data_IF_140524195670
#
_entry.id   IF_140524195670
#
_cell.length_a   1.000
_cell.length_b   1.000
_cell.length_c   1.000
_cell.angle_alpha   90.00
_cell.angle_beta   90.00
_cell.angle_gamma   90.00
#
_symmetry.space_group_name_H-M   'P 1'
#
loop_
_entity.id
_entity.type
_entity.pdbx_description
1 polymer ?
#
# COMPACT_ATOMS: atom_id res chain seq x y z
N UNK A 1 -7.03 -13.92 -25.00
CA UNK A 1 -6.38 -15.19 -26.31
C UNK A 1 -5.35 -13.63 -26.78
N UNK A 2 -4.27 -13.60 -26.16
CA UNK A 2 -2.91 -13.32 -26.89
C UNK A 2 -1.98 -13.91 -26.28
N UNK A 3 -1.69 -14.81 -26.92
CA UNK A 3 0.06 -15.57 -27.13
C UNK A 3 0.43 -15.61 -28.48
N UNK A 4 1.29 -14.32 -29.14
CA UNK A 4 1.58 -14.73 -30.34
C UNK A 4 3.06 -14.20 -30.27
N UNK A 5 4.07 -15.42 -30.22
CA UNK A 5 5.59 -15.18 -31.02
C UNK A 5 5.86 -13.59 -30.59
N UNK A 6 7.24 -14.17 -30.08
CA UNK A 6 8.07 -12.89 -29.95
C UNK A 6 9.57 -13.67 -29.48
N UNK A 7 10.34 -13.68 -30.21
CA UNK A 7 11.50 -14.17 -30.59
C UNK A 7 12.31 -12.33 -30.32
N UNK A 8 12.97 -12.41 -29.13
CA UNK A 8 14.00 -11.12 -28.93
C UNK A 8 12.98 -9.91 -28.12
N UNK A 9 13.55 -10.00 -26.59
CA UNK A 9 14.18 -8.43 -26.52
C UNK A 9 13.86 -8.60 -24.55
N UNK A 10 15.00 -8.17 -24.17
CA UNK A 10 15.10 -8.29 -22.71
C UNK A 10 14.35 -7.38 -21.76
N UNK A 11 13.83 -6.38 -22.60
CA UNK A 11 12.44 -5.58 -22.10
C UNK A 11 11.74 -6.25 -22.30
N UNK A 12 11.34 -6.91 -22.95
CA UNK A 12 9.78 -8.58 -22.73
C UNK A 12 9.95 -9.07 -21.48
N UNK A 13 10.82 -9.97 -21.06
CA UNK A 13 11.15 -10.70 -19.90
C UNK A 13 11.15 -9.74 -19.07
N UNK A 14 11.49 -8.34 -18.60
CA UNK A 14 10.95 -7.80 -17.27
C UNK A 14 9.72 -6.88 -17.23
N UNK A 15 9.03 -7.19 -18.39
CA UNK A 15 7.48 -6.64 -18.36
C UNK A 15 7.24 -7.70 -18.15
N UNK A 16 7.18 -8.88 -18.21
CA UNK A 16 6.52 -10.34 -17.90
C UNK A 16 6.52 -10.60 -16.74
N UNK A 17 7.94 -10.27 -16.04
CA UNK A 17 8.21 -10.52 -14.64
C UNK A 17 7.78 -9.44 -13.44
N UNK A 18 7.27 -7.87 -14.37
CA UNK A 18 6.71 -6.99 -13.68
C UNK A 18 5.07 -7.47 -13.29
N UNK A 19 4.36 -7.63 -14.33
CA UNK A 19 3.52 -8.77 -14.30
C UNK A 19 3.04 -9.59 -13.20
N UNK A 20 3.73 -10.96 -13.38
CA UNK A 20 4.09 -11.43 -12.99
C UNK A 20 3.53 -11.16 -10.98
N UNK A 21 4.92 -10.66 -10.48
CA UNK A 21 4.35 -9.50 -9.48
C UNK A 21 3.51 -9.13 -9.07
N UNK A 22 3.33 -8.26 -10.31
CA UNK A 22 1.82 -7.54 -9.83
C UNK A 22 0.78 -8.56 -9.51
N UNK A 23 0.69 -9.38 -10.05
CA UNK A 23 -0.47 -10.62 -9.95
C UNK A 23 -0.36 -11.32 -8.74
N UNK A 24 0.61 -11.33 -8.25
CA UNK A 24 1.01 -12.07 -7.28
C UNK A 24 0.63 -11.11 -6.22
N UNK A 25 1.19 -9.56 -5.96
CA UNK A 25 0.36 -8.85 -4.74
C UNK A 25 -1.15 -9.08 -4.86
N UNK A 26 -1.45 -9.03 -5.97
CA UNK A 26 -2.89 -8.77 -6.20
C UNK A 26 -3.89 -10.18 -6.31
N UNK A 27 -2.88 -10.88 -6.20
CA UNK A 27 -3.65 -12.20 -6.06
C UNK A 27 -3.86 -12.64 -4.34
N UNK A 28 -2.70 -12.70 -3.93
CA UNK A 28 -2.73 -12.67 -2.48
C UNK A 28 -3.40 -12.05 -1.53
N UNK A 29 -4.33 -10.81 -1.96
CA UNK A 29 -5.30 -10.07 -1.73
C UNK A 29 -6.71 -11.03 -1.38
N UNK A 30 -6.37 -12.08 -2.00
CA UNK A 30 -7.45 -13.43 -1.84
C UNK A 30 -7.16 -14.68 -1.85
N UNK A 31 -6.03 -15.08 -0.69
CA UNK A 31 -5.49 -15.66 -0.45
C UNK A 31 -5.66 -15.80 1.36
N UNK A 32 -5.38 -16.65 2.10
CA UNK A 32 -5.64 -16.94 3.37
C UNK A 32 -5.97 -16.20 4.27
N UNK A 33 -6.78 -16.52 5.57
CA UNK A 33 -6.80 -15.38 6.03
C UNK A 33 -5.76 -15.04 7.46
N UNK A 34 -4.74 -14.29 7.29
CA UNK A 34 -3.56 -14.00 8.03
C UNK A 34 -4.15 -13.14 9.17
N UNK A 35 -3.99 -13.18 10.07
CA UNK A 35 -4.78 -12.28 10.99
C UNK A 35 -3.39 -11.20 11.30
N UNK A 36 -4.11 -10.04 12.01
CA UNK A 36 -2.83 -8.87 12.08
C UNK A 36 -2.23 -8.99 13.30
N UNK A 37 -1.89 -9.81 14.20
CA UNK A 37 -1.54 -10.58 15.07
C UNK A 37 0.04 -11.81 14.32
N UNK A 38 -0.42 -12.17 13.50
CA UNK A 38 0.51 -13.27 12.77
C UNK A 38 1.07 -12.20 11.55
N UNK A 39 0.78 -11.14 10.79
CA UNK A 39 1.65 -10.12 10.18
C UNK A 39 2.47 -9.38 10.88
N UNK A 40 2.06 -9.13 12.14
CA UNK A 40 2.96 -8.32 12.93
C UNK A 40 4.45 -9.38 13.52
N UNK A 41 3.73 -10.69 13.40
CA UNK A 41 4.87 -11.54 13.67
C UNK A 41 5.79 -11.58 12.44
N UNK A 42 5.18 -12.22 11.63
CA UNK A 42 6.07 -12.36 10.36
C UNK A 42 7.30 -11.42 10.41
N UNK A 43 6.47 -9.51 9.99
CA UNK A 43 7.79 -8.47 10.06
C UNK A 43 8.55 -8.32 10.71
N UNK A 44 8.32 -8.77 12.32
CA UNK A 44 9.44 -9.01 13.71
C UNK A 44 10.34 -9.60 12.75
N UNK A 45 9.60 -11.14 12.59
CA UNK A 45 10.48 -12.16 12.18
C UNK A 45 11.19 -12.04 10.96
N UNK A 46 11.27 -11.59 10.37
CA UNK A 46 12.28 -11.19 9.20
C UNK A 46 13.05 -10.12 9.75
N UNK A 47 12.80 -9.17 10.57
CA UNK A 47 13.56 -7.82 10.84
C UNK A 47 12.91 -6.66 10.01
N UNK A 48 11.95 -6.25 9.27
CA UNK A 48 11.53 -5.96 8.87
C UNK A 48 11.17 -4.53 10.28
N UNK A 49 10.93 -5.25 11.33
CA UNK A 49 10.19 -4.15 12.40
C UNK A 49 11.19 -4.94 13.50
N UNK A 50 12.26 -4.17 14.19
CA UNK A 50 13.16 -4.73 14.86
C UNK A 50 12.58 -4.68 16.45
N UNK A 51 13.25 -5.81 17.40
CA UNK A 51 12.15 -5.71 18.75
C UNK A 51 12.12 -4.63 19.15
N UNK A 52 12.62 -3.09 19.11
CA UNK A 52 12.32 -2.26 20.19
C UNK A 52 11.21 -1.03 19.34
N UNK A 53 11.34 -1.48 18.05
CA UNK A 53 9.96 -0.57 17.14
C UNK A 53 9.35 -1.27 17.50
N UNK A 54 9.02 -2.94 17.31
CA UNK A 54 7.64 -3.53 17.70
C UNK A 54 7.32 -3.60 19.36
N UNK A 55 8.08 -3.15 20.17
CA UNK A 55 6.98 -2.81 21.67
C UNK A 55 6.62 -1.14 21.38
N UNK A 56 7.34 -0.19 20.62
CA UNK A 56 6.66 1.11 20.51
C UNK A 56 5.48 1.05 19.57
N UNK A 57 5.12 0.14 18.56
CA UNK A 57 3.96 -0.58 17.94
C UNK A 57 3.00 -0.84 18.73
N UNK A 58 3.15 -1.84 19.45
CA UNK A 58 2.53 -2.23 20.23
C UNK A 58 1.85 -1.41 21.39
N UNK A 59 2.67 -0.52 21.91
CA UNK A 59 2.25 0.13 22.83
C UNK A 59 1.27 1.14 22.27
N UNK A 60 1.48 1.74 21.07
CA UNK A 60 0.94 2.33 20.34
C UNK A 60 -0.33 2.47 20.15
N UNK A 61 -0.79 0.65 19.47
CA UNK A 61 -1.76 0.64 18.78
C UNK A 61 -2.55 0.00 20.16
N UNK A 62 -2.45 -0.11 21.28
CA UNK A 62 -2.77 -0.33 22.44
C UNK A 62 -3.24 1.13 23.27
N UNK A 63 -2.50 1.98 23.38
CA UNK A 63 -3.22 3.30 23.24
C UNK A 63 -4.40 3.41 22.30
N UNK A 64 -4.49 3.48 20.80
CA UNK A 64 -5.21 4.01 19.94
C UNK A 64 -6.47 2.98 20.10
N UNK A 65 -6.42 1.81 20.95
CA UNK A 65 -7.63 0.86 21.06
C UNK A 65 -8.64 1.27 22.08
N UNK A 66 -7.51 1.74 23.52
CA UNK A 66 -7.95 2.26 24.35
C UNK A 66 -9.35 3.51 23.71
N UNK A 67 -8.47 4.34 23.28
CA UNK A 67 -8.96 5.91 22.64
C UNK A 67 -10.22 5.71 21.63
N UNK A 68 -10.40 4.75 20.86
CA UNK A 68 -11.18 4.66 20.31
C UNK A 68 -12.52 3.38 20.64
N UNK A 69 -12.58 2.62 21.63
CA UNK A 69 -13.34 2.30 22.28
C UNK A 69 -14.27 3.68 23.45
N UNK A 70 -13.57 4.31 24.00
CA UNK A 70 -13.82 5.49 25.13
C UNK A 70 -14.20 6.47 24.04
N UNK A 71 -13.78 6.68 22.70
CA UNK A 71 -13.89 7.45 22.49
C UNK A 71 -15.36 7.63 21.35
N UNK A 72 -15.02 6.50 20.65
CA UNK A 72 -16.08 6.19 19.59
C UNK A 72 -17.08 4.74 19.66
N UNK A 73 -16.78 4.33 20.85
CA UNK A 73 -17.50 3.03 21.25
C UNK A 73 -17.78 2.14 19.77
N UNK A 74 -16.18 1.79 19.29
CA UNK A 74 -15.74 0.59 18.56
C UNK A 74 -15.39 -0.33 19.03
N UNK A 75 -16.40 -1.39 18.95
CA UNK A 75 -15.71 -2.80 19.59
C UNK A 75 -15.51 -3.99 18.62
N UNK A 76 -15.18 -5.04 18.55
CA UNK A 76 -15.37 -6.15 17.91
C UNK A 76 -14.45 -6.17 16.67
N UNK A 77 -14.71 -6.49 15.51
CA UNK A 77 -14.02 -6.25 14.12
C UNK A 77 -14.16 -4.88 13.86
N UNK A 78 -15.00 -3.79 13.88
CA UNK A 78 -14.84 -2.92 13.49
C UNK A 78 -13.55 -1.81 14.36
N UNK A 79 -13.35 -2.17 15.51
CA UNK A 79 -11.95 -2.07 16.20
C UNK A 79 -10.77 -2.05 15.59
N UNK A 80 -10.64 -3.84 15.51
CA UNK A 80 -9.55 -4.61 14.78
C UNK A 80 -9.12 -3.65 13.71
N UNK A 81 -10.22 -3.70 12.42
CA UNK A 81 -9.84 -3.40 11.47
C UNK A 81 -9.22 -1.34 11.26
N UNK A 82 -9.97 -0.70 12.35
CA UNK A 82 -9.70 0.36 12.37
C UNK A 82 -8.07 0.77 12.92
N UNK A 83 -7.53 -0.88 14.46
CA UNK A 83 -6.67 -0.47 14.53
C UNK A 83 -5.07 -0.70 13.31
N UNK A 84 -5.52 -1.86 12.69
CA UNK A 84 -5.00 -2.20 11.37
C UNK A 84 -4.65 -1.06 10.34
N UNK A 85 -5.97 -0.42 10.14
CA UNK A 85 -5.68 1.43 9.38
C UNK A 85 -4.90 2.34 9.57
N UNK A 86 -4.99 2.06 11.65
CA UNK A 86 -4.37 2.80 12.08
C UNK A 86 -2.49 2.86 11.93
N UNK A 87 -2.07 1.58 11.72
CA UNK A 87 -0.82 0.90 11.61
C UNK A 87 -0.27 1.14 10.48
N UNK A 88 -1.09 1.68 9.35
CA UNK A 88 -0.73 1.92 8.04
C UNK A 88 -0.08 3.73 8.38
N UNK A 89 -1.28 4.28 8.78
CA UNK A 89 -1.07 6.06 9.07
C UNK A 89 0.12 6.28 10.08
N UNK A 90 0.65 5.17 10.78
CA UNK A 90 1.80 5.49 11.61
C UNK A 90 3.35 5.65 11.37
N UNK A 91 3.62 7.13 11.81
CA UNK A 91 5.21 7.45 11.02
C UNK A 91 6.24 7.43 12.43
N UNK A 92 6.06 6.91 12.99
CA UNK A 92 6.73 6.12 14.03
C UNK A 92 5.99 4.80 15.07
N UNK A 93 6.80 3.45 14.93
CA UNK A 93 7.43 3.08 13.91
C UNK A 93 6.78 3.20 12.08
N UNK A 94 7.21 3.34 11.62
CA UNK A 94 6.77 3.82 10.01
C UNK A 94 6.80 2.41 9.34
N UNK A 95 5.85 1.91 10.00
CA UNK A 95 5.96 0.42 9.04
C UNK A 95 5.31 0.47 7.50
N UNK A 96 4.18 1.79 7.31
CA UNK A 96 4.17 1.59 5.54
C UNK A 96 5.39 2.17 5.10
N UNK A 97 6.03 2.81 5.38
CA UNK A 97 7.55 3.57 4.83
C UNK A 97 8.77 2.17 4.55
N UNK A 98 8.44 1.16 5.74
CA UNK A 98 9.43 -0.02 5.46
C UNK A 98 8.74 -1.19 4.63
N UNK A 99 7.07 -1.18 4.69
CA UNK A 99 6.77 -2.37 3.59
C UNK A 99 7.06 -1.39 2.37
N UNK A 100 6.50 -0.88 2.34
CA UNK A 100 7.05 0.37 0.81
C UNK A 100 8.80 0.13 0.16
N UNK A 101 9.55 0.72 0.71
CA UNK A 101 10.61 0.39 0.61
C UNK A 101 10.72 -1.65 0.23
N UNK A 102 10.06 -2.33 0.88
CA UNK A 102 10.66 -3.61 0.27
C UNK A 102 9.82 -3.81 -1.38
N UNK A 103 8.29 -3.59 -0.63
CA UNK A 103 7.72 -3.56 -2.25
C UNK A 103 7.67 -2.81 -3.41
N UNK A 104 8.47 -1.68 -3.75
CA UNK A 104 8.73 -0.72 -4.61
C UNK A 104 10.24 -1.16 -4.92
N UNK A 105 10.85 -2.11 -4.50
CA UNK A 105 12.41 -2.36 -4.92
C UNK A 105 12.24 -2.98 -6.01
N UNK A 106 12.95 -2.51 -7.31
CA UNK A 106 12.57 -3.39 -8.20
C UNK A 106 13.97 -4.61 -8.59
N UNK A 107 15.27 -4.36 -7.69
CA UNK A 107 16.57 -5.25 -7.59
C UNK A 107 15.44 -6.07 -6.78
N UNK A 108 15.19 -5.40 -5.51
CA UNK A 108 14.70 -6.83 -4.39
C UNK A 108 13.26 -7.74 -5.78
N UNK A 109 12.36 -6.87 -5.81
CA UNK A 109 11.84 -8.40 -6.59
C UNK A 109 12.31 -9.01 -7.65
N UNK A 110 13.04 -8.60 -8.51
CA UNK A 110 13.69 -8.94 -9.87
C UNK A 110 14.77 -10.79 -9.18
N UNK A 111 15.46 -10.27 -8.13
CA UNK A 111 16.76 -10.79 -8.20
C UNK A 111 16.21 -11.78 -6.42
N UNK A 112 15.75 -11.21 -6.05
CA UNK A 112 15.14 -12.36 -4.47
C UNK A 112 14.20 -13.46 -5.11
N UNK A 113 13.84 -13.82 -6.14
CA UNK A 113 13.35 -14.94 -6.45
C UNK A 113 14.47 -16.03 -6.14
N UNK A 114 15.33 -15.90 -6.10
CA UNK A 114 16.50 -17.05 -5.77
C UNK A 114 17.03 -16.79 -4.33
N UNK A 115 16.60 -15.88 -3.82
CA UNK A 115 16.96 -15.32 -2.48
C UNK A 115 15.62 -15.99 -0.99
N UNK A 116 16.12 -17.05 -0.49
CA UNK A 116 14.66 -17.46 0.45
C UNK A 116 14.80 -16.20 1.21
N UNK A 117 15.45 -15.57 2.42
CA UNK A 117 15.62 -14.77 3.05
C UNK A 117 14.62 -13.29 2.82
N UNK A 118 15.12 -12.70 1.94
CA UNK A 118 14.55 -11.36 1.02
C UNK A 118 12.97 -12.12 0.39
N UNK A 119 12.36 -13.44 0.15
CA UNK A 119 11.28 -13.91 -0.20
C UNK A 119 10.40 -13.75 0.95
N UNK A 120 11.07 -14.37 2.12
CA UNK A 120 9.83 -14.22 3.27
C UNK A 120 9.76 -13.12 3.81
N UNK A 121 10.72 -11.98 3.47
CA UNK A 121 10.66 -10.13 3.56
C UNK A 121 9.34 -9.47 2.62
N UNK A 122 9.47 -10.40 1.62
CA UNK A 122 8.63 -9.71 0.48
C UNK A 122 6.68 -10.40 0.70
N UNK A 123 6.82 -11.82 1.96
CA UNK A 123 5.50 -12.28 1.80
C UNK A 123 5.08 -11.72 3.25
N UNK A 124 6.22 -11.40 3.88
CA UNK A 124 5.76 -10.67 5.34
C UNK A 124 5.09 -9.67 5.17
N UNK A 125 5.63 -9.03 4.16
CA UNK A 125 4.91 -7.18 3.63
C UNK A 125 4.29 -7.05 3.08
N UNK A 126 3.64 -8.21 2.12
CA UNK A 126 2.11 -8.75 1.62
C UNK A 126 1.03 -8.86 2.75
N UNK A 127 1.37 -9.50 3.83
CA UNK A 127 0.42 -10.28 4.66
C UNK A 127 0.10 -9.07 4.99
N UNK A 128 1.14 -8.47 5.90
CA UNK A 128 0.44 -6.85 6.23
C UNK A 128 -0.58 -6.53 5.72
N UNK A 129 -0.06 -5.98 4.21
CA UNK A 129 -0.83 -4.99 3.44
C UNK A 129 -2.14 -5.81 3.37
N UNK A 130 -1.98 -6.54 2.89
CA UNK A 130 -3.44 -7.73 2.84
C UNK A 130 -4.27 -7.66 3.91
N UNK A 131 -4.06 -7.00 4.98
CA UNK A 131 -4.65 -6.72 6.39
C UNK A 131 -5.04 -5.57 6.38
N UNK A 132 -4.46 -4.56 6.02
CA UNK A 132 -4.82 -2.97 5.86
C UNK A 132 -6.14 -3.44 4.75
N UNK A 133 -5.96 -3.82 3.63
CA UNK A 133 -6.78 -4.38 2.18
C UNK A 133 -8.40 -4.78 3.22
N UNK A 134 -7.95 -5.96 3.80
CA UNK A 134 -9.46 -6.39 4.50
C UNK A 134 -10.07 -5.48 5.85
N UNK A 135 -9.15 -4.65 6.37
CA UNK A 135 -9.55 -3.69 7.11
C UNK A 135 -10.64 -2.94 6.46
N UNK A 136 -10.20 -2.18 5.01
CA UNK A 136 -10.71 -0.94 4.56
C UNK A 136 -12.16 -1.73 3.99
N UNK A 137 -11.93 -3.00 3.41
CA UNK A 137 -13.25 -3.15 2.90
C UNK A 137 -14.45 -4.13 3.84
N UNK A 138 -13.92 -4.76 5.09
CA UNK A 138 -14.65 -4.70 6.52
C UNK A 138 -15.46 -3.40 6.62
N UNK A 139 -14.83 -2.15 6.88
CA UNK A 139 -15.22 -0.98 7.38
C UNK A 139 -16.00 -0.57 6.42
N UNK A 140 -15.86 -0.51 5.08
CA UNK A 140 -16.44 -0.07 3.92
C UNK A 140 -18.00 -0.72 3.95
N UNK A 141 -18.16 -2.07 4.73
CA UNK A 141 -19.01 -2.72 4.32
C UNK A 141 -20.08 -3.10 6.12
N UNK A 142 -19.26 -2.51 7.21
CA UNK A 142 -20.25 -1.98 8.45
C UNK A 142 -20.55 -0.81 8.19
N UNK A 143 -19.95 0.56 8.12
CA UNK A 143 -19.81 1.79 7.71
C UNK A 143 -20.13 2.31 6.54
N UNK A 144 -20.88 2.11 5.96
CA UNK A 144 -21.35 2.62 4.61
C UNK A 144 -21.49 3.95 4.32
N UNK A 145 -21.57 4.89 5.31
CA UNK A 145 -21.44 6.69 5.24
C UNK A 145 -20.04 6.65 5.24
N UNK A 146 -18.53 6.35 4.91
CA UNK A 146 -17.78 5.93 5.04
C UNK A 146 -17.11 5.39 3.47
N UNK A 147 -17.72 4.64 2.64
CA UNK A 147 -17.78 4.87 1.09
C UNK A 147 -17.69 6.07 0.44
N UNK A 148 -16.78 5.69 -0.58
CA UNK A 148 -16.44 6.65 -2.03
C UNK A 148 -17.65 6.71 -2.59
N UNK A 149 -18.73 7.68 -3.28
CA UNK A 149 -19.57 7.29 -4.47
C UNK A 149 -19.11 6.93 -5.63
N UNK A 150 -19.45 5.93 -6.12
CA UNK A 150 -19.17 5.88 -7.45
C UNK A 150 -19.11 7.35 -8.29
N UNK A 151 -17.85 7.04 -9.18
CA UNK A 151 -17.45 7.74 -9.89
C UNK A 151 -16.39 8.99 -9.68
N UNK A 152 -16.31 8.90 -8.18
CA UNK A 152 -15.49 10.19 -7.36
C UNK A 152 -14.40 10.42 -7.95
N UNK A 153 -13.74 11.44 -8.35
CA UNK A 153 -12.11 11.48 -8.36
C UNK A 153 -11.54 11.77 -7.07
N UNK A 154 -10.72 10.53 -7.22
CA UNK A 154 -9.30 10.32 -5.79
C UNK A 154 -8.09 11.64 -6.26
N UNK A 155 -7.26 11.99 -5.55
CA UNK A 155 -5.93 13.28 -5.93
C UNK A 155 -5.01 12.31 -5.03
N UNK A 156 -4.00 12.09 -5.30
CA UNK A 156 -2.96 11.94 -4.77
C UNK A 156 -1.68 12.61 -5.12
N UNK A 157 -1.17 13.54 -4.54
CA UNK A 157 -0.17 14.60 -4.23
C UNK A 157 1.29 13.65 -4.09
N UNK A 158 2.69 14.08 -4.81
CA UNK A 158 3.99 13.67 -4.96
C UNK A 158 4.68 14.69 -4.65
N UNK A 159 5.48 14.82 -3.52
CA UNK A 159 6.51 15.81 -3.50
C UNK A 159 7.44 15.97 -4.70
N UNK A 160 7.33 14.97 -5.63
CA UNK A 160 8.28 14.78 -6.91
C UNK A 160 7.36 15.26 -7.50
N UNK A 161 8.29 16.05 -8.82
CA UNK A 161 7.75 16.54 -10.06
C UNK A 161 8.79 15.81 -10.95
N UNK A 162 7.29 15.03 -11.76
CA UNK A 162 8.00 14.63 -13.27
C UNK A 162 8.76 15.64 -14.26
N UNK A 163 9.06 15.81 -15.26
CA UNK A 163 9.40 15.97 -16.50
C UNK A 163 8.61 16.05 -17.23
N UNK A 164 8.14 16.86 -18.26
CA UNK A 164 7.34 16.62 -19.09
C UNK A 164 7.48 15.50 -20.35
N UNK A 165 8.95 15.16 -20.43
CA UNK A 165 9.05 14.61 -21.57
C UNK A 165 8.93 13.09 -20.74
N UNK A 166 9.82 12.64 -19.19
CA UNK A 166 9.00 11.49 -18.57
C UNK A 166 7.58 10.83 -18.35
N UNK A 167 6.35 12.58 -17.89
CA UNK A 167 5.17 12.12 -18.36
C UNK A 167 4.80 11.51 -19.86
N UNK A 168 4.67 12.20 -20.48
CA UNK A 168 4.79 11.50 -21.94
C UNK A 168 5.06 10.53 -22.58
N UNK A 169 6.35 9.76 -21.43
CA UNK A 169 6.40 8.44 -22.05
C UNK A 169 5.99 7.94 -20.87
N UNK A 170 6.28 7.70 -19.90
CA UNK A 170 6.11 6.75 -18.93
C UNK A 170 4.34 6.41 -18.32
N UNK A 171 3.69 7.67 -18.63
CA UNK A 171 1.97 7.80 -18.57
C UNK A 171 1.78 7.89 -19.59
N UNK A 172 2.08 7.79 -20.95
CA UNK A 172 1.03 7.40 -22.05
C UNK A 172 0.01 6.65 -22.15
N UNK A 173 -1.18 7.39 -22.80
CA UNK A 173 -2.41 6.97 -22.84
C UNK A 173 -2.26 5.00 -22.91
N UNK A 174 -2.71 4.61 -22.66
CA UNK A 174 -3.23 2.70 -23.02
C UNK A 174 -2.09 2.62 -22.47
N UNK A 175 -1.41 2.72 -21.36
CA UNK A 175 -0.12 2.16 -20.82
C UNK A 175 -0.68 2.12 -19.06
N UNK A 176 0.18 0.76 -18.98
CA UNK A 176 -0.80 0.01 -17.41
C UNK A 176 0.63 0.57 -16.15
N UNK A 177 0.23 0.88 -15.26
CA UNK A 177 1.18 1.35 -14.08
C UNK A 177 0.96 0.38 -12.94
N UNK A 178 1.84 -0.27 -13.00
CA UNK A 178 1.63 -1.20 -11.16
C UNK A 178 2.12 -0.65 -10.12
N UNK A 179 1.55 -0.04 -9.00
CA UNK A 179 1.10 0.44 -7.75
C UNK A 179 1.21 -0.55 -6.98
N UNK A 180 2.76 -1.38 -6.26
CA UNK A 180 3.05 -2.56 -5.58
C UNK A 180 2.61 -1.95 -3.86
N UNK A 181 1.90 -0.96 -3.92
CA UNK A 181 1.81 -0.58 -2.61
C UNK A 181 0.55 0.39 -2.39
N UNK A 182 -0.23 0.01 -1.63
CA UNK A 182 -1.43 1.03 -1.03
C UNK A 182 -1.01 1.89 -1.44
N UNK A 183 -1.84 3.14 -1.59
CA UNK A 183 -1.73 4.56 -2.13
C UNK A 183 -2.93 5.54 -0.93
N UNK A 184 -2.32 6.20 -0.40
CA UNK A 184 -3.36 7.45 0.11
C UNK A 184 -3.91 8.05 -1.07
N UNK A 185 -4.89 8.59 -0.99
CA UNK A 185 -5.74 9.30 -1.74
C UNK A 185 -6.80 10.22 -1.18
N UNK A 186 -6.97 11.57 -1.76
CA UNK A 186 -8.25 12.21 -1.10
C UNK A 186 -8.75 12.86 -2.31
N UNK A 187 -10.39 12.98 -1.89
CA UNK A 187 -11.24 13.55 -2.84
C UNK A 187 -11.38 15.04 -2.52
N UNK A 188 -10.42 15.63 -1.60
CA UNK A 188 -10.23 17.24 -1.70
C UNK A 188 -9.10 17.06 -2.37
N UNK A 189 -9.22 17.65 -3.91
CA UNK A 189 -7.72 18.61 -4.73
C UNK A 189 -7.38 19.63 -3.75
N UNK A 190 -7.73 20.11 -2.81
CA UNK A 190 -7.34 21.52 -1.99
C UNK A 190 -6.56 21.00 -1.24
N UNK A 191 -6.63 20.19 -0.68
CA UNK A 191 -5.79 19.14 0.44
C UNK A 191 -3.54 19.11 -0.06
N UNK A 192 -4.07 18.56 -1.46
CA UNK A 192 -2.88 18.71 -2.62
C UNK A 192 -2.06 19.67 -2.50
N UNK A 193 -2.82 21.17 -2.27
CA UNK A 193 -2.28 22.37 -2.15
C UNK A 193 -1.77 22.73 -0.78
N UNK A 194 -1.85 22.41 -0.08
CA UNK A 194 -1.51 22.39 1.47
C UNK A 194 0.23 21.83 1.58
N UNK A 195 0.67 22.56 2.15
CA UNK A 195 2.45 22.10 2.28
C UNK A 195 2.48 20.90 3.01
N UNK A 196 1.90 20.11 4.54
CA UNK A 196 1.83 19.47 4.89
C UNK A 196 1.86 18.20 4.22
N UNK A 197 1.02 18.05 3.32
CA UNK A 197 0.72 16.77 1.94
C UNK A 197 1.34 16.55 0.94
N UNK A 198 1.96 17.63 0.33
CA UNK A 198 2.56 17.67 -0.77
C UNK A 198 4.52 18.18 -0.73
N UNK A 199 4.19 18.52 0.79
CA UNK A 199 5.61 19.13 1.21
C UNK A 199 5.63 21.06 0.50
N UNK A 200 6.90 21.69 1.13
CA UNK A 200 6.69 23.06 1.78
C UNK A 200 6.75 24.07 0.55
N UNK A 201 7.58 23.58 -0.17
CA UNK A 201 8.15 24.30 -1.24
C UNK A 201 8.30 23.78 -2.69
N UNK A 202 8.12 24.18 -3.98
CA UNK A 202 8.49 23.90 -4.99
C UNK A 202 7.22 23.02 -6.16
N UNK A 203 7.96 22.88 -7.29
CA UNK A 203 7.13 22.20 -8.37
C UNK A 203 6.75 21.10 -8.01
N UNK A 204 5.51 20.30 -7.52
CA UNK A 204 4.67 19.05 -7.32
C UNK A 204 3.77 18.23 -8.64
N UNK A 205 3.76 17.24 -8.52
CA UNK A 205 2.74 16.13 -9.49
C UNK A 205 1.77 16.12 -8.71
N UNK A 206 0.10 16.21 -8.90
CA UNK A 206 -1.06 15.59 -8.48
C UNK A 206 -1.58 14.81 -9.93
N UNK A 207 -1.45 13.48 -8.95
CA UNK A 207 -2.25 12.74 -10.01
C UNK A 207 -4.12 12.84 -9.41
N UNK A 208 -4.70 12.94 -10.71
CA UNK A 208 -6.04 12.47 -10.74
C UNK A 208 -6.51 11.15 -11.15
N UNK A 209 -7.07 9.92 -10.17
CA UNK A 209 -7.05 8.81 -10.19
C UNK A 209 -8.99 9.00 -9.87
N UNK A 210 -9.20 7.84 -11.45
CA UNK A 210 -10.93 8.03 -11.52
C UNK A 210 -10.58 6.42 -11.33
N UNK A 211 -12.03 6.49 -11.12
CA UNK A 211 -12.51 4.70 -10.63
C UNK A 211 -11.58 3.86 -9.48
N UNK A 212 -11.21 4.72 -8.71
CA UNK A 212 -10.71 3.77 -7.58
C UNK A 212 -11.34 3.29 -6.52
N UNK A 213 -10.83 1.77 -6.10
CA UNK A 213 -11.22 1.10 -4.82
C UNK A 213 -10.56 1.51 -3.45
N UNK A 214 -11.28 2.07 -2.84
CA UNK A 214 -10.58 3.03 -1.48
C UNK A 214 -12.17 3.01 -0.85
N UNK A 215 -11.44 3.22 0.93
CA UNK A 215 -12.56 3.62 1.97
C UNK A 215 -12.12 5.29 2.30
#
# INVERSE_FOLDING_TARGET
RLVADLGGQPQMEAAVLDRFWFLRVAGSFEQADVTFAVAKSLLRGVGIVSPGQSVSLDMRLNRKRASLRTNKGLAGKDLEAAIVLYSYTLELPPLFREVSKILNDPNGRKNNSQDPVAQERIDAAIAWQNCVVRAMQHLKLSQPSCSVPPGTTGYRGMKYAYSRAYLADKFATGRYWPWYTLKSVSISKNLMSKPDFCGNSGPRTIFAIETFKGH
#
